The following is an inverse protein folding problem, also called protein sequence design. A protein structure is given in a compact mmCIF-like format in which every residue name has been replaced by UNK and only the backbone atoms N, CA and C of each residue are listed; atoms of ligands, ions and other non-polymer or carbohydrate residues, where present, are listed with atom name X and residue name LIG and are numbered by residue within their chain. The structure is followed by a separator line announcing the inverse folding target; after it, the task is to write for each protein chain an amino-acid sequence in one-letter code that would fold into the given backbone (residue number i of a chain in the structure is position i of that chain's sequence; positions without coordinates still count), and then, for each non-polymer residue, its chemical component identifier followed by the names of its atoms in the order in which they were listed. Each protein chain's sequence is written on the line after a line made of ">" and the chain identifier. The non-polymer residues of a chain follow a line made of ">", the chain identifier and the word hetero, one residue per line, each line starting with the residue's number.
data_IF_143332562517
#
_entry.id   IF_143332562517
#
_cell.length_a   1.000
_cell.length_b   1.000
_cell.length_c   1.000
_cell.angle_alpha   90.00
_cell.angle_beta   90.00
_cell.angle_gamma   90.00
#
_symmetry.space_group_name_H-M   'P 1'
#
loop_
_entity.id
_entity.type
_entity.pdbx_description
1 polymer ?
#
# COMPACT_ATOMS: atom_id res chain seq x y z
N UNK A 1 -14.40 8.46 -24.30
CA UNK A 1 -13.62 9.00 -22.88
C UNK A 1 -13.88 9.06 -21.78
N UNK A 2 -15.07 8.85 -21.84
CA UNK A 2 -16.17 9.12 -20.54
C UNK A 2 -16.30 7.71 -19.60
N UNK A 3 -15.94 6.53 -20.05
CA UNK A 3 -15.37 5.25 -18.92
C UNK A 3 -14.29 5.68 -17.88
N UNK A 4 -13.39 5.97 -18.88
CA UNK A 4 -12.19 5.72 -17.50
C UNK A 4 -12.82 6.50 -16.09
N UNK A 5 -12.94 8.36 -16.56
CA UNK A 5 -13.45 9.12 -15.44
C UNK A 5 -14.28 8.68 -14.40
N UNK A 6 -15.55 7.71 -14.91
CA UNK A 6 -16.55 7.09 -13.98
C UNK A 6 -15.90 6.24 -13.03
N UNK A 7 -14.96 5.57 -13.49
CA UNK A 7 -14.64 4.17 -13.32
C UNK A 7 -13.34 4.93 -11.62
N UNK A 8 -12.70 5.62 -11.77
CA UNK A 8 -11.63 6.50 -11.13
C UNK A 8 -12.09 7.34 -10.22
N UNK A 9 -13.60 7.96 -9.97
CA UNK A 9 -14.38 8.67 -9.02
C UNK A 9 -14.99 7.02 -8.23
N UNK A 10 -15.13 5.88 -8.68
CA UNK A 10 -16.09 4.70 -8.06
C UNK A 10 -14.81 4.38 -7.03
N UNK A 11 -13.12 3.98 -7.49
CA UNK A 11 -12.25 3.33 -6.69
C UNK A 11 -11.79 4.57 -5.72
N UNK A 12 -11.74 5.61 -6.10
CA UNK A 12 -11.82 6.86 -4.88
C UNK A 12 -12.36 6.74 -3.84
N UNK A 13 -13.89 6.77 -3.89
CA UNK A 13 -14.76 6.50 -2.93
C UNK A 13 -15.22 5.05 -2.31
N UNK A 14 -14.53 3.85 -3.08
CA UNK A 14 -14.46 2.63 -2.39
C UNK A 14 -12.74 2.74 -1.67
N UNK A 15 -11.85 3.43 -1.61
CA UNK A 15 -10.97 3.57 -0.64
C UNK A 15 -11.34 4.25 0.39
N UNK A 16 -12.06 5.71 0.31
CA UNK A 16 -12.51 5.90 1.15
C UNK A 16 -13.30 5.37 2.52
N UNK A 17 -14.46 4.28 1.97
CA UNK A 17 -15.41 3.47 2.75
C UNK A 17 -14.33 2.26 3.66
N UNK A 18 -13.23 1.86 2.87
CA UNK A 18 -12.53 0.66 3.35
C UNK A 18 -11.70 1.13 4.51
N UNK A 19 -10.98 3.09 4.63
CA UNK A 19 -10.34 3.27 5.10
C UNK A 19 -10.94 3.66 6.59
N UNK A 20 -12.62 4.32 6.47
CA UNK A 20 -13.03 4.43 7.48
C UNK A 20 -13.68 3.09 8.05
N UNK A 21 -14.47 2.10 7.60
CA UNK A 21 -14.18 0.88 8.44
C UNK A 21 -12.84 0.03 8.95
N UNK A 22 -11.90 0.75 8.64
CA UNK A 22 -10.73 -0.22 9.64
C UNK A 22 -10.33 1.38 10.72
N UNK A 23 -10.88 2.11 10.27
CA UNK A 23 -10.37 3.50 11.37
C UNK A 23 -11.52 3.08 12.57
N UNK A 24 -12.77 2.81 12.34
CA UNK A 24 -13.76 2.60 13.51
C UNK A 24 -14.74 1.32 13.37
N UNK A 25 -15.63 0.83 12.49
CA UNK A 25 -16.26 -0.30 12.92
C UNK A 25 -16.98 -0.37 11.71
N UNK A 26 -17.05 -1.81 10.55
CA UNK A 26 -17.80 -2.21 9.64
C UNK A 26 -19.22 -1.48 9.58
N UNK A 27 -20.08 -1.46 10.86
CA UNK A 27 -21.24 -1.07 10.61
C UNK A 27 -21.42 0.94 10.98
N UNK A 28 -20.20 1.27 11.49
CA UNK A 28 -20.17 2.28 11.30
C UNK A 28 -19.79 2.97 9.74
N UNK A 29 -19.09 2.38 9.07
CA UNK A 29 -19.13 2.86 7.92
C UNK A 29 -20.30 2.36 7.18
N UNK A 30 -20.67 1.08 7.30
CA UNK A 30 -22.08 1.37 6.24
C UNK A 30 -23.25 2.27 6.60
N UNK A 31 -23.58 2.41 8.29
CA UNK A 31 -24.34 3.43 8.34
C UNK A 31 -23.66 4.83 7.38
N UNK A 32 -22.56 5.28 7.76
CA UNK A 32 -22.13 7.10 7.12
C UNK A 32 -22.30 6.87 5.84
N UNK A 33 -22.31 5.52 4.95
CA UNK A 33 -22.58 5.51 3.69
C UNK A 33 -23.87 4.74 3.01
N UNK A 34 -24.35 4.77 4.07
CA UNK A 34 -25.59 4.30 3.75
C UNK A 34 -25.59 2.85 2.89
N UNK A 35 -24.49 2.23 2.83
CA UNK A 35 -24.74 0.41 2.17
C UNK A 35 -24.48 -0.15 3.26
N UNK A 36 -25.12 -1.55 2.95
CA UNK A 36 -25.19 -2.65 3.24
C UNK A 36 -23.92 -3.18 4.02
N UNK A 37 -24.11 -4.55 5.17
CA UNK A 37 -23.06 -4.50 6.11
C UNK A 37 -21.95 -5.12 4.98
N UNK A 38 -23.05 -6.21 4.01
CA UNK A 38 -22.26 -7.19 3.00
C UNK A 38 -21.32 -6.43 1.98
N UNK A 39 -21.90 -5.52 1.35
CA UNK A 39 -21.36 -4.54 0.69
C UNK A 39 -19.67 -4.01 1.38
N UNK A 40 -20.48 -3.79 2.32
CA UNK A 40 -18.31 -3.38 3.05
C UNK A 40 -17.89 -4.36 3.66
N UNK A 41 -18.33 -5.70 3.33
CA UNK A 41 -16.94 -6.67 3.83
C UNK A 41 -16.85 -7.14 2.49
N UNK A 42 -17.39 -7.25 1.04
CA UNK A 42 -17.28 -7.17 -0.39
C UNK A 42 -16.43 -6.30 -0.21
N UNK A 43 -16.01 -5.13 -0.16
CA UNK A 43 -15.18 -4.04 -0.55
C UNK A 43 -13.99 -3.95 0.68
N UNK A 44 -13.71 -4.62 1.61
CA UNK A 44 -12.45 -5.18 2.18
C UNK A 44 -11.91 -6.47 1.79
N UNK A 45 -12.90 -7.39 1.47
CA UNK A 45 -11.99 -8.34 0.70
C UNK A 45 -11.15 -8.00 -0.02
N UNK A 46 -12.07 -7.03 -1.23
CA UNK A 46 -11.04 -6.37 -2.22
C UNK A 46 -10.23 -6.08 -2.11
N UNK A 47 -10.60 -5.01 -1.49
CA UNK A 47 -9.82 -3.81 -0.93
C UNK A 47 -7.93 -5.00 -0.09
N UNK A 48 -8.13 -5.76 0.72
CA UNK A 48 -7.15 -6.83 1.05
C UNK A 48 -5.98 -7.02 -0.10
N UNK A 49 -7.02 -7.74 -1.42
CA UNK A 49 -6.39 -7.98 -2.30
C UNK A 49 -5.48 -7.37 -3.17
N UNK A 50 -5.76 -5.98 -3.43
CA UNK A 50 -4.99 -4.88 -4.01
C UNK A 50 -4.10 -4.72 -3.20
N UNK A 51 -4.30 -4.46 -1.70
CA UNK A 51 -3.34 -3.71 -0.84
C UNK A 51 -2.20 -4.88 -0.35
N UNK A 52 -2.27 -5.97 -0.42
CA UNK A 52 -1.06 -7.03 -0.34
C UNK A 52 0.20 -7.27 -1.39
N UNK A 53 -0.68 -7.18 -2.90
CA UNK A 53 0.40 -6.51 -3.92
C UNK A 53 1.35 -5.65 -3.62
N UNK A 54 0.83 -4.29 -3.52
CA UNK A 54 1.14 -2.86 -3.43
C UNK A 54 2.48 -2.64 -2.12
N UNK A 55 1.86 -3.51 -1.00
CA UNK A 55 2.95 -3.61 0.28
C UNK A 55 4.09 -5.02 0.15
N UNK A 56 3.76 -5.89 -0.72
CA UNK A 56 4.95 -7.02 -1.17
C UNK A 56 5.83 -5.61 -1.97
N UNK A 57 5.39 -5.13 -3.15
CA UNK A 57 5.86 -4.14 -3.92
C UNK A 57 7.05 -3.28 -2.79
N UNK A 58 6.63 -2.34 -2.03
CA UNK A 58 7.09 -1.41 -1.29
C UNK A 58 7.80 -2.38 -0.46
N UNK A 59 7.97 -3.47 0.45
CA UNK A 59 8.82 -3.70 1.09
C UNK A 59 10.52 -4.70 0.22
N UNK A 60 10.10 -5.12 -0.68
CA UNK A 60 10.65 -5.10 -1.89
C UNK A 60 11.40 -3.76 -2.57
N UNK A 61 11.22 -2.65 -2.32
CA UNK A 61 11.83 -1.63 -3.03
C UNK A 61 12.46 -1.24 -1.57
N UNK A 62 12.12 -1.42 -0.13
CA UNK A 62 13.07 -0.99 1.21
C UNK A 62 14.15 -1.85 1.14
N UNK A 63 13.83 -3.35 1.10
CA UNK A 63 15.14 -4.47 1.26
C UNK A 63 16.08 -4.07 -0.09
N UNK A 64 15.75 -3.36 -0.89
CA UNK A 64 16.51 -2.97 -2.31
C UNK A 64 17.02 -2.00 -2.35
N UNK A 65 16.74 -0.93 -1.44
CA UNK A 65 17.32 0.48 -0.77
C UNK A 65 18.43 0.05 0.20
N UNK A 66 17.98 -0.75 0.93
CA UNK A 66 19.35 -0.68 2.48
C UNK A 66 19.77 -2.01 1.36
N UNK A 67 20.17 -2.81 0.80
CA UNK A 67 21.18 -3.75 0.40
C UNK A 67 22.21 -2.60 -0.56
N UNK A 68 21.52 -1.41 -0.87
CA UNK A 68 22.29 -0.98 -2.23
C UNK A 68 23.61 0.08 -0.85
N UNK A 69 22.41 0.69 0.13
CA UNK A 69 23.58 1.32 1.33
C UNK A 69 24.55 0.20 1.79
N UNK A 70 24.15 -1.24 2.40
CA UNK A 70 25.12 -1.84 2.71
C UNK A 70 26.51 -2.14 1.80
N UNK A 71 25.81 -2.22 0.59
CA UNK A 71 27.16 -2.30 -0.80
C UNK A 71 27.84 -1.26 -0.65
N UNK A 72 27.15 -0.02 -0.49
CA UNK A 72 28.35 1.38 -0.91
C UNK A 72 29.01 1.89 0.64
N UNK A 73 28.57 1.05 1.78
CA UNK A 73 29.60 1.48 2.75
C UNK A 73 30.42 0.06 2.87
N UNK A 74 30.13 -1.38 2.12
CA UNK A 74 31.19 -2.11 2.09
C UNK A 74 32.60 -1.72 1.17
N UNK A 75 31.92 -0.92 -0.29
CA UNK A 75 32.75 -0.86 -1.05
C UNK A 75 33.84 0.20 -0.64
N UNK A 76 33.20 1.54 0.21
CA UNK A 76 34.01 2.46 1.11
C UNK A 76 35.03 2.20 1.98
N UNK A 77 34.53 1.11 2.72
CA UNK A 77 35.45 0.41 3.59
C UNK A 77 36.60 -0.43 3.14
N UNK A 78 36.36 -1.30 2.06
CA UNK A 78 37.08 -1.97 1.02
C UNK A 78 38.01 -1.10 0.54
N UNK A 79 37.71 0.26 0.18
CA UNK A 79 38.67 1.27 -0.80
C UNK A 79 39.41 2.13 0.50
N UNK A 80 38.79 2.17 1.55
CA UNK A 80 39.80 2.92 2.78
C UNK A 80 40.66 1.77 3.03
N UNK A 81 40.61 0.53 3.09
CA UNK A 81 41.73 -0.78 3.38
C UNK A 81 42.57 -1.18 2.46
N UNK A 82 42.33 -0.58 0.83
CA UNK A 82 43.47 -0.87 -0.15
C UNK A 82 44.21 -0.10 0.18
N UNK A 83 44.21 1.37 0.45
CA UNK A 83 44.85 2.63 0.64
C UNK A 83 45.93 2.56 1.55
N UNK A 84 45.24 1.71 3.18
CA UNK A 84 46.52 1.69 4.03
C UNK A 84 47.46 0.43 4.30
N UNK A 85 47.07 -0.28 2.72
CA UNK A 85 48.13 -1.49 2.74
C UNK A 85 49.55 -0.94 2.21
#
# INVERSE_FOLDING_TARGET
>A
NMKRQQNSYMVKEKSKVIELAHRTSNKFAAYHYSLDLTMIMELLKDGFAVNHSSIKTKMVEIMRSSARLAQDKAEKLAIANFKFS
#
